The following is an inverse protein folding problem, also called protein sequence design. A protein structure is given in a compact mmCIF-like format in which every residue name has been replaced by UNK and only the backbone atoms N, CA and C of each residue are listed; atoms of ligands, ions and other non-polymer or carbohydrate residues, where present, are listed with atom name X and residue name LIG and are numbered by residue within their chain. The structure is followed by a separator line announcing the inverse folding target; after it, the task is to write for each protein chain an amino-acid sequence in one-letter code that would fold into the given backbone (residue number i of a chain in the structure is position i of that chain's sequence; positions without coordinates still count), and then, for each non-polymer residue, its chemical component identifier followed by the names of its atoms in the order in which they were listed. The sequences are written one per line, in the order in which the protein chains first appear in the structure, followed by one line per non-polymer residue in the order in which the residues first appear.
data_IF_704870469752
#
_entry.id   IF_704870469752
#
_cell.length_a   1.000
_cell.length_b   1.000
_cell.length_c   1.000
_cell.angle_alpha   90.00
_cell.angle_beta   90.00
_cell.angle_gamma   90.00
#
_symmetry.space_group_name_H-M   'P 1'
#
loop_
_entity.id
_entity.type
_entity.pdbx_description
1 polymer ?
#
# COMPACT_ATOMS: atom_id res chain seq x y z
N UNK A 1 12.81 15.30 -0.02
CA UNK A 1 12.70 15.27 -1.27
C UNK A 1 11.34 16.03 -1.04
N UNK A 2 10.72 17.48 -2.01
CA UNK A 2 9.40 17.44 -2.74
C UNK A 2 8.93 16.22 -3.35
N UNK A 3 7.58 15.76 -3.33
CA UNK A 3 6.96 15.32 -4.06
C UNK A 3 6.40 15.94 -5.11
N UNK A 4 6.97 15.63 -6.52
CA UNK A 4 6.22 15.88 -7.57
C UNK A 4 5.08 15.58 -7.87
N UNK A 5 4.16 16.22 -8.67
CA UNK A 5 3.09 16.20 -9.44
C UNK A 5 2.71 14.87 -9.94
N UNK A 6 3.60 14.07 -10.99
CA UNK A 6 3.80 13.49 -11.59
C UNK A 6 4.18 12.16 -10.73
N UNK A 7 4.53 12.04 -9.88
CA UNK A 7 4.95 10.76 -8.80
C UNK A 7 3.44 10.86 -7.91
N UNK A 8 2.78 11.80 -7.49
CA UNK A 8 1.50 11.50 -6.63
C UNK A 8 0.35 11.09 -7.53
N UNK A 9 0.31 11.43 -8.98
CA UNK A 9 -0.41 10.38 -9.98
C UNK A 9 0.13 9.22 -10.13
N UNK A 10 1.10 8.95 -10.49
CA UNK A 10 1.58 7.42 -10.99
C UNK A 10 1.49 6.83 -9.58
N UNK A 11 1.98 7.13 -8.15
CA UNK A 11 1.60 6.29 -7.25
C UNK A 11 -0.15 6.14 -7.01
N UNK A 12 -0.72 7.43 -6.96
CA UNK A 12 -2.21 6.76 -6.84
C UNK A 12 -2.76 5.84 -7.61
N UNK A 13 -2.09 5.91 -9.07
CA UNK A 13 -2.61 5.07 -9.97
C UNK A 13 -2.36 4.00 -9.63
N UNK A 14 -1.24 3.49 -8.81
CA UNK A 14 -0.46 2.44 -8.61
C UNK A 14 -1.36 1.60 -7.84
N UNK A 15 -2.40 2.38 -6.51
CA UNK A 15 -2.79 2.15 -5.30
C UNK A 15 -4.02 1.81 -6.40
N UNK A 16 -5.05 2.48 -7.28
CA UNK A 16 -5.94 2.08 -7.95
C UNK A 16 -5.77 0.23 -8.57
N UNK A 17 -4.64 0.73 -9.01
CA UNK A 17 -4.76 -0.83 -9.95
C UNK A 17 -4.34 -1.76 -8.70
N UNK A 18 -3.22 -1.57 -7.53
CA UNK A 18 -3.47 -2.87 -6.66
C UNK A 18 -4.39 -2.91 -6.10
N UNK A 19 -5.53 -2.47 -6.01
CA UNK A 19 -6.79 -2.66 -5.33
C UNK A 19 -7.50 -3.40 -6.56
N UNK A 20 -7.29 -3.07 -7.72
CA UNK A 20 -7.90 -3.95 -8.92
C UNK A 20 -7.57 -5.16 -9.02
N UNK A 21 -6.22 -5.36 -9.05
CA UNK A 21 -5.78 -7.03 -8.97
C UNK A 21 -6.11 -7.55 -7.64
N UNK A 22 -6.37 -7.47 -6.53
CA UNK A 22 -7.18 -8.10 -5.48
C UNK A 22 -8.57 -8.56 -5.54
N UNK A 23 -9.26 -7.77 -6.79
CA UNK A 23 -10.71 -8.48 -7.13
C UNK A 23 -10.81 -9.54 -8.33
N UNK A 24 -9.47 -8.89 -9.37
CA UNK A 24 -9.59 -9.64 -9.98
C UNK A 24 -8.30 -10.64 -10.71
N UNK A 25 -6.98 -10.15 -11.17
CA UNK A 25 -6.41 -11.09 -11.51
C UNK A 25 -5.15 -11.80 -10.82
N UNK A 26 -5.20 -11.12 -9.84
CA UNK A 26 -4.69 -11.61 -8.64
C UNK A 26 -2.92 -11.81 -9.41
N UNK A 27 -2.17 -10.58 -9.77
CA UNK A 27 -0.91 -10.32 -10.74
C UNK A 27 0.00 -9.90 -9.65
N UNK A 28 -0.44 -10.06 -8.05
CA UNK A 28 0.66 -10.04 -7.25
C UNK A 28 0.84 -8.14 -7.01
N UNK A 29 -0.02 -7.27 -7.27
CA UNK A 29 0.97 -6.01 -7.52
C UNK A 29 0.11 -5.79 -5.88
N UNK A 30 -0.77 -6.23 -5.40
CA UNK A 30 -1.03 -5.97 -3.65
C UNK A 30 0.03 -6.88 -2.93
N UNK A 31 1.04 -7.60 -3.50
CA UNK A 31 2.18 -7.60 -2.38
C UNK A 31 2.75 -6.83 -2.07
N UNK A 32 3.30 -6.26 -1.04
CA UNK A 32 3.91 -4.84 -0.38
C UNK A 32 5.42 -5.00 -0.49
N UNK A 33 6.04 -6.09 -1.05
CA UNK A 33 6.90 -6.37 -1.64
C UNK A 33 7.77 -5.63 -3.08
N UNK A 34 6.38 -6.23 -3.95
CA UNK A 34 6.21 -5.66 -5.16
C UNK A 34 5.72 -4.00 -5.41
N UNK A 35 5.14 -3.63 -4.96
CA UNK A 35 4.45 -2.64 -4.10
C UNK A 35 5.13 -1.37 -3.98
N UNK A 36 6.19 -1.80 -2.73
CA UNK A 36 7.47 -1.12 -2.00
C UNK A 36 8.58 -0.89 -3.27
N UNK A 37 8.93 -2.07 -4.34
CA UNK A 37 9.85 -2.17 -5.71
C UNK A 37 9.50 -0.83 -6.31
N UNK A 38 7.96 -0.73 -6.96
CA UNK A 38 7.79 -0.13 -7.63
C UNK A 38 7.47 1.53 -6.87
N UNK A 39 7.66 1.46 -5.58
CA UNK A 39 7.70 2.82 -4.94
C UNK A 39 9.16 3.68 -5.09
N UNK A 40 9.78 2.35 -4.82
CA UNK A 40 11.61 3.24 -4.75
C UNK A 40 11.22 3.35 -6.28
N UNK A 41 11.58 2.80 -7.09
CA UNK A 41 11.63 3.19 -8.63
C UNK A 41 11.12 4.54 -9.14
N UNK A 42 9.63 4.91 -8.23
CA UNK A 42 8.90 6.35 -8.97
C UNK A 42 9.80 7.73 -8.01
N UNK A 43 9.83 7.12 -6.70
CA UNK A 43 10.71 8.01 -5.40
C UNK A 43 12.08 8.00 -6.03
N UNK A 44 13.09 7.44 -6.78
CA UNK A 44 14.33 7.09 -6.76
C UNK A 44 15.19 6.50 -6.16
N UNK A 45 14.45 6.21 -5.01
CA UNK A 45 15.70 5.28 -3.71
C UNK A 45 14.26 3.87 -4.05
N UNK A 46 14.95 2.73 -4.34
CA UNK A 46 14.69 1.12 -4.41
C UNK A 46 15.05 0.93 -3.33
N UNK A 47 16.16 0.78 -2.70
CA UNK A 47 16.10 0.37 -1.10
C UNK A 47 15.45 1.11 -0.18
N UNK A 48 15.33 2.09 0.04
CA UNK A 48 14.17 2.57 1.24
C UNK A 48 12.56 1.92 0.89
N UNK A 49 12.47 1.91 -0.54
CA UNK A 49 11.11 1.37 -0.88
C UNK A 49 10.71 -0.39 -0.89
N UNK A 50 12.08 -0.84 -0.84
CA UNK A 50 12.14 -2.59 -0.74
C UNK A 50 12.21 -2.53 0.96
N UNK A 51 12.48 -1.88 1.40
CA UNK A 51 12.86 -2.21 2.91
C UNK A 51 11.10 -1.82 3.62
N UNK A 52 10.84 -0.95 3.37
CA UNK A 52 9.68 -0.75 3.46
C UNK A 52 8.45 -1.79 3.33
N UNK A 53 8.84 -2.06 1.72
CA UNK A 53 7.75 -2.98 1.64
C UNK A 53 7.83 -4.61 2.10
N UNK A 54 9.36 -5.09 2.19
CA UNK A 54 9.80 -6.07 2.95
C UNK A 54 9.14 -6.17 4.38
N UNK A 55 8.99 -5.04 5.09
CA UNK A 55 8.81 -4.80 6.34
C UNK A 55 7.32 -5.32 6.43
N UNK A 56 6.41 -4.28 5.83
CA UNK A 56 4.87 -4.94 5.56
C UNK A 56 4.90 -5.90 5.00
N UNK A 57 5.46 -6.79 3.86
CA UNK A 57 5.38 -8.14 3.29
C UNK A 57 5.03 -9.36 4.89
N UNK A 58 5.97 -8.70 5.79
CA UNK A 58 6.29 -9.63 6.93
C UNK A 58 5.35 -9.61 7.72
N UNK A 59 4.53 -8.19 7.97
CA UNK A 59 3.59 -7.95 9.10
C UNK A 59 2.53 -8.55 8.22
N UNK A 60 1.97 -8.86 6.67
CA UNK A 60 1.41 -9.58 6.71
C UNK A 60 1.08 -11.25 6.73
N UNK A 61 2.44 -11.31 6.62
CA UNK A 61 2.49 -13.02 7.09
C UNK A 61 1.98 -13.21 8.44
N UNK A 62 0.58 -13.52 8.84
CA UNK A 62 -0.23 -14.09 9.60
C UNK A 62 -1.47 -13.95 9.35
N UNK A 63 -1.63 -12.83 8.81
CA UNK A 63 -3.42 -12.46 8.40
C UNK A 63 -4.26 -12.78 7.24
N UNK A 64 -5.12 -13.47 7.38
CA UNK A 64 -6.02 -13.47 6.57
C UNK A 64 -7.23 -13.71 6.64
N UNK A 65 -8.35 -13.42 5.45
CA UNK A 65 -9.82 -12.80 5.34
C UNK A 65 -10.02 -13.83 5.54
N UNK A 66 -10.84 -14.40 6.91
CA UNK A 66 -11.90 -15.41 7.17
C UNK A 66 -13.20 -14.84 7.10
N UNK A 67 -14.73 -15.58 6.59
CA UNK A 67 -15.90 -15.40 7.38
C UNK A 67 -16.35 -13.98 7.08
N UNK A 68 -15.36 -13.39 5.98
CA UNK A 68 -16.28 -11.78 5.88
C UNK A 68 -14.83 -10.78 6.47
N UNK A 69 -14.00 -11.11 7.22
CA UNK A 69 -13.38 -10.01 7.74
C UNK A 69 -12.08 -9.61 6.38
N UNK A 70 -12.24 -8.00 6.24
CA UNK A 70 -11.28 -7.38 5.67
C UNK A 70 -9.82 -7.35 6.20
N UNK A 71 -8.78 -7.81 5.27
CA UNK A 71 -7.69 -7.56 6.21
C UNK A 71 -6.79 -6.39 5.68
N UNK A 72 -6.07 -5.83 6.45
CA UNK A 72 -5.54 -4.29 6.27
C UNK A 72 -5.33 -4.17 4.81
N UNK A 73 -5.02 -3.33 4.07
CA UNK A 73 -4.46 -2.79 2.98
C UNK A 73 -3.16 -2.76 2.76
N UNK A 74 -2.20 -3.32 2.94
CA UNK A 74 -0.77 -3.70 3.16
C UNK A 74 -0.22 -2.45 1.77
N UNK A 75 -0.75 -3.01 0.55
CA UNK A 75 0.11 -2.28 -0.69
C UNK A 75 -0.09 -1.04 -0.51
N UNK A 76 -1.42 -0.51 -0.12
CA UNK A 76 -1.42 1.55 0.16
C UNK A 76 -0.78 1.79 1.23
N UNK A 77 -0.20 1.00 2.21
CA UNK A 77 0.46 1.48 3.38
C UNK A 77 1.77 1.36 3.21
N UNK A 78 2.16 0.18 1.82
CA UNK A 78 3.52 0.60 1.57
C UNK A 78 3.48 1.84 0.50
N UNK A 79 2.75 2.12 -0.21
CA UNK A 79 2.83 3.82 -0.95
C UNK A 79 2.71 4.58 -0.39
N UNK A 80 1.66 4.87 0.88
CA UNK A 80 1.97 5.91 1.96
C UNK A 80 3.29 5.84 2.50
N UNK A 81 3.54 4.84 3.34
CA UNK A 81 5.05 4.71 4.10
C UNK A 81 6.08 4.77 3.29
N UNK A 82 6.27 4.18 2.35
CA UNK A 82 7.34 4.16 0.97
C UNK A 82 7.85 6.21 0.65
N UNK A 83 6.85 6.23 0.36
CA UNK A 83 6.73 7.38 -0.53
C UNK A 83 7.33 8.85 0.85
N UNK A 84 6.47 8.48 2.35
CA UNK A 84 6.83 9.24 3.20
C UNK A 84 8.59 8.86 3.89
N UNK A 85 8.84 7.69 4.06
CA UNK A 85 10.42 7.29 4.17
C UNK A 85 11.23 8.28 3.47
N UNK A 86 11.03 7.93 1.76
CA UNK A 86 12.09 8.61 0.78
C UNK A 86 11.75 9.60 0.92
N UNK A 87 10.74 10.67 1.47
CA UNK A 87 10.43 12.21 0.94
C UNK A 87 10.99 12.56 2.36
N UNK A 88 10.99 12.48 3.80
CA UNK A 88 11.13 12.88 4.80
C UNK A 88 12.01 12.16 5.41
N UNK A 89 12.90 11.05 4.99
CA UNK A 89 14.00 10.70 5.59
C UNK A 89 14.32 10.45 7.07
N UNK A 90 13.38 10.86 7.47
CA UNK A 90 13.27 10.36 9.35
C UNK A 90 13.15 8.51 9.38
N UNK A 91 13.90 7.80 8.62
CA UNK A 91 13.24 6.34 8.83
C UNK A 91 12.20 5.59 8.82
N UNK A 92 12.75 4.31 8.16
CA UNK A 92 11.60 3.16 8.16
C UNK A 92 10.27 3.30 9.05
N UNK A 93 10.74 3.20 10.29
CA UNK A 93 9.77 3.02 11.99
C UNK A 93 8.88 4.30 11.78
N UNK A 94 9.21 5.40 11.44
CA UNK A 94 8.61 6.61 11.36
C UNK A 94 7.36 6.45 10.21
N UNK A 95 7.91 6.02 8.98
CA UNK A 95 6.94 5.74 7.77
C UNK A 95 5.89 4.74 8.15
N UNK A 96 6.41 3.60 8.45
CA UNK A 96 5.41 2.56 9.04
C UNK A 96 4.38 2.65 10.12
N UNK A 97 4.86 3.61 11.00
CA UNK A 97 3.98 4.22 12.49
C UNK A 97 3.04 5.32 11.67
N UNK A 98 3.04 5.55 10.23
CA UNK A 98 1.89 6.73 9.94
C UNK A 98 1.07 6.14 8.79
N UNK A 99 1.69 4.64 8.00
CA UNK A 99 1.23 4.22 7.08
C UNK A 99 0.19 3.13 7.39
N UNK A 100 0.74 2.44 7.97
CA UNK A 100 -0.35 1.57 8.76
C UNK A 100 -1.88 1.98 9.17
N UNK A 101 -1.69 2.98 10.20
CA UNK A 101 -3.13 3.62 10.24
C UNK A 101 -3.96 4.33 9.30
N UNK A 102 -3.03 4.86 8.38
CA UNK A 102 -3.72 5.64 7.42
C UNK A 102 -4.83 4.13 5.97
N UNK A 103 -3.67 2.51 6.09
CA UNK A 103 -4.02 2.06 5.56
C UNK A 103 -5.48 1.26 6.12
N UNK A 104 -5.14 1.09 7.57
CA UNK A 104 -6.43 0.58 8.33
C UNK A 104 -7.49 1.28 8.26
N UNK A 105 -7.75 2.64 7.51
CA UNK A 105 -8.60 3.80 7.56
C UNK A 105 -9.13 3.35 6.33
N UNK A 106 -8.44 3.27 4.91
CA UNK A 106 -8.87 2.88 3.54
C UNK A 106 -9.57 1.49 3.96
N UNK A 107 -9.05 0.92 4.49
CA UNK A 107 -10.09 -0.65 4.77
C UNK A 107 -11.31 -0.37 5.08
N UNK A 108 -12.18 0.69 5.52
CA UNK A 108 -13.43 0.98 6.01
C UNK A 108 -14.24 1.03 4.71
N UNK A 109 -13.03 2.13 3.96
CA UNK A 109 -13.76 1.90 2.36
C UNK A 109 -14.18 1.00 1.70
N UNK A 110 -13.15 0.11 1.52
CA UNK A 110 -13.35 -1.23 0.82
C UNK A 110 -14.61 -1.99 1.63
N UNK A 111 -14.60 -1.53 2.56
CA UNK A 111 -16.10 -2.55 3.38
C UNK A 111 -16.80 -1.75 3.02
N UNK A 112 -17.48 -0.76 2.80
CA UNK A 112 -18.50 0.01 1.91
C UNK A 112 -18.96 0.07 0.57
N UNK A 113 -17.37 0.33 0.15
CA UNK A 113 -17.29 -0.62 -1.79
C UNK A 113 -18.13 -1.77 -1.61
N UNK A 114 -17.95 -3.05 -1.14
CA UNK A 114 -18.58 -3.99 -0.71
C UNK A 114 -19.50 -4.63 -0.90
N UNK A 115 -20.16 -3.48 0.90
CA UNK A 115 -21.38 -3.22 1.03
C UNK A 115 -22.40 -2.89 -0.32
N UNK A 116 -21.52 -1.71 -0.82
CA UNK A 116 -22.71 -1.08 -1.91
C UNK A 116 -22.90 -2.29 -3.44
N UNK A 117 -21.97 -3.28 -3.64
CA UNK A 117 -22.05 -4.38 -4.34
C UNK A 117 -23.46 -5.22 -3.71
N UNK A 118 -23.71 -5.50 -2.95
CA UNK A 118 -25.09 -6.27 -2.54
C UNK A 118 -26.10 -5.59 -2.98
N UNK A 119 -26.09 -4.20 -3.69
CA UNK A 119 -27.31 -3.72 -4.17
C UNK A 119 -26.98 -3.55 -5.81
N UNK A 120 -26.61 -3.65 -6.18
CA UNK A 120 -25.94 -3.40 -7.47
C UNK A 120 -25.17 -4.92 -8.13
#
# INVERSE_FOLDING_TARGET
MQIQLWQIIVLGLLGGIAQWDETNMKLGFRNPAITGLIVGLVMGDVTTGLLVGGTLQLMTLGIGSYGGATIPDYATATIIAGALAISTGQGIDFAIGIGVPAALLLVQLDVVARMSNVFF
#
